data_IF_343175724513
#
_entry.id   IF_343175724513
#
_cell.length_a   1.000
_cell.length_b   1.000
_cell.length_c   1.000
_cell.angle_alpha   90.00
_cell.angle_beta   90.00
_cell.angle_gamma   90.00
#
_symmetry.space_group_name_H-M   'P 1'
#
loop_
_entity.id
_entity.type
_entity.pdbx_description
1 polymer ?
#
# COMPACT_ATOMS: atom_id res chain seq x y z
N UNK A 1 24.90 -10.74 -26.30
CA UNK A 1 23.71 -10.96 -24.90
C UNK A 1 24.43 -10.29 -23.64
N UNK A 2 24.54 -9.43 -23.52
CA UNK A 2 24.63 -8.35 -22.25
C UNK A 2 23.46 -8.91 -21.10
N UNK A 3 23.85 -9.47 -20.25
CA UNK A 3 23.11 -9.41 -18.70
C UNK A 3 22.90 -8.41 -18.22
N UNK A 4 22.01 -7.73 -17.48
CA UNK A 4 21.60 -6.86 -16.43
C UNK A 4 21.86 -7.21 -15.30
N UNK A 5 22.71 -7.50 -14.78
CA UNK A 5 22.62 -8.22 -13.00
C UNK A 5 23.27 -7.15 -12.40
N UNK A 6 23.46 -5.75 -12.36
CA UNK A 6 23.72 -4.81 -11.82
C UNK A 6 23.25 -3.99 -11.54
N UNK A 7 21.30 -3.86 -11.10
CA UNK A 7 20.32 -3.17 -10.90
C UNK A 7 19.43 -4.04 -9.50
N UNK A 8 19.36 -5.55 -9.37
CA UNK A 8 18.74 -5.60 -8.54
C UNK A 8 19.27 -5.85 -7.29
N UNK A 9 20.27 -5.17 -6.65
CA UNK A 9 21.06 -5.36 -4.73
C UNK A 9 20.12 -4.06 -4.38
N UNK A 10 20.08 -3.06 -4.79
CA UNK A 10 19.10 -2.22 -3.63
C UNK A 10 17.82 -1.63 -4.22
N UNK A 11 16.70 -2.87 -4.45
CA UNK A 11 15.34 -2.70 -4.65
C UNK A 11 15.12 -1.44 -5.24
N UNK A 12 16.04 -0.36 -6.43
CA UNK A 12 15.05 0.64 -6.85
C UNK A 12 15.07 0.77 -8.21
N UNK A 13 14.83 -0.83 -8.24
CA UNK A 13 14.24 -1.15 -9.96
C UNK A 13 12.67 -1.14 -9.87
N UNK A 14 11.81 -1.17 -9.13
CA UNK A 14 10.17 -0.99 -9.19
C UNK A 14 9.60 -2.46 -9.33
N UNK A 15 10.44 -3.61 -9.20
CA UNK A 15 10.12 -5.09 -9.16
C UNK A 15 9.09 -4.56 -8.25
N UNK A 16 7.97 -5.40 -8.39
CA UNK A 16 6.87 -6.58 -7.57
C UNK A 16 8.19 -7.52 -7.11
N UNK A 17 7.91 -8.04 -5.94
CA UNK A 17 8.25 -9.13 -5.29
C UNK A 17 7.37 -10.27 -5.57
N UNK A 18 7.81 -11.63 -6.32
CA UNK A 18 7.24 -12.61 -5.27
C UNK A 18 7.44 -13.03 -4.29
N UNK A 19 6.29 -13.51 -3.45
CA UNK A 19 6.33 -14.07 -2.48
C UNK A 19 5.38 -15.17 -1.75
N UNK A 20 5.53 -15.95 -1.33
CA UNK A 20 4.95 -17.13 -1.28
C UNK A 20 4.40 -17.22 0.36
N UNK A 21 3.63 -16.17 0.36
CA UNK A 21 1.81 -16.11 1.88
C UNK A 21 1.72 -14.63 1.73
N UNK A 22 1.59 -13.65 2.86
CA UNK A 22 0.33 -12.92 2.64
C UNK A 22 1.59 -11.81 2.34
N UNK A 23 1.12 -10.68 1.42
CA UNK A 23 1.77 -9.93 0.63
C UNK A 23 0.54 -8.54 0.88
N UNK A 24 1.30 -6.95 0.90
CA UNK A 24 1.28 -5.57 1.32
C UNK A 24 1.92 -5.24 0.33
N UNK A 25 1.97 -4.36 -0.74
CA UNK A 25 2.47 -3.18 -1.72
C UNK A 25 1.44 -2.32 -2.19
N UNK A 26 1.81 -1.05 -1.05
CA UNK A 26 1.20 0.62 -1.49
C UNK A 26 2.11 0.96 -2.50
N UNK A 27 1.45 1.18 -3.97
CA UNK A 27 1.88 2.14 -4.66
C UNK A 27 1.11 3.37 -4.88
N UNK A 28 2.02 4.53 -4.76
CA UNK A 28 1.59 6.10 -5.09
C UNK A 28 1.83 6.55 -6.60
N UNK A 29 1.22 7.06 -7.26
CA UNK A 29 1.59 7.92 -8.44
C UNK A 29 0.80 9.22 -8.22
N UNK A 30 1.47 10.44 -8.13
CA UNK A 30 0.61 11.78 -7.98
C UNK A 30 0.84 11.41 -9.63
N UNK A 31 -0.26 11.77 -9.66
CA UNK A 31 -0.76 12.17 -11.97
C UNK A 31 -1.44 14.12 -11.54
N UNK A 32 -0.79 14.30 -10.45
CA UNK A 32 -0.71 15.89 -10.79
C UNK A 32 0.47 16.73 -11.59
N UNK A 33 0.57 18.22 -11.70
CA UNK A 33 1.75 18.45 -12.32
C UNK A 33 2.51 19.15 -11.28
N UNK A 34 1.84 18.90 -10.28
CA UNK A 34 2.97 19.89 -8.85
C UNK A 34 3.63 18.59 -7.87
N UNK A 35 4.56 19.17 -7.29
CA UNK A 35 5.62 18.36 -6.82
C UNK A 35 4.89 18.28 -4.96
N UNK A 36 3.32 18.02 -4.76
CA UNK A 36 2.55 18.26 -3.34
C UNK A 36 2.70 17.07 -2.78
N UNK A 37 3.02 15.87 -3.04
CA UNK A 37 3.68 14.76 -2.68
C UNK A 37 4.83 14.93 -1.63
N UNK A 38 5.83 15.75 -2.18
CA UNK A 38 6.95 16.23 -1.30
C UNK A 38 6.21 16.58 0.38
N UNK A 39 5.10 17.01 0.51
CA UNK A 39 4.83 17.88 1.64
C UNK A 39 3.70 16.34 2.68
N UNK A 40 3.39 15.70 1.77
CA UNK A 40 2.08 14.47 2.39
C UNK A 40 2.86 13.55 3.25
N UNK A 41 2.33 13.14 4.34
CA UNK A 41 3.00 12.51 4.96
C UNK A 41 2.14 10.76 4.80
N UNK A 42 2.05 9.47 4.91
CA UNK A 42 1.59 8.52 4.75
C UNK A 42 1.30 7.56 6.32
N UNK A 43 0.44 7.20 6.64
CA UNK A 43 0.31 6.51 7.75
C UNK A 43 -0.97 4.87 7.44
N UNK A 44 -0.59 3.97 7.53
CA UNK A 44 -0.98 2.74 7.51
C UNK A 44 -1.47 1.74 8.30
N UNK A 45 -2.67 1.64 8.49
CA UNK A 45 -3.27 0.42 8.88
C UNK A 45 -3.86 -0.37 8.68
N UNK A 46 -3.33 -1.96 9.23
CA UNK A 46 -4.18 -3.33 8.54
C UNK A 46 -4.27 -3.78 9.74
N UNK A 47 -5.57 -3.64 9.54
CA UNK A 47 -6.28 -4.89 10.25
C UNK A 47 -6.46 -6.28 9.95
N UNK A 48 -5.93 -7.75 10.60
CA UNK A 48 -5.78 -9.03 9.71
C UNK A 48 -7.02 -9.96 11.05
N UNK A 49 -7.90 -10.40 10.20
CA UNK A 49 -8.71 -11.43 11.26
C UNK A 49 -8.65 -12.73 10.28
N UNK A 50 -8.89 -14.18 10.96
CA UNK A 50 -8.38 -15.05 9.95
C UNK A 50 -9.99 -15.34 10.33
N UNK A 51 -10.44 -16.03 9.07
CA UNK A 51 -12.10 -16.60 9.18
C UNK A 51 -11.72 -17.97 8.39
N UNK A 52 -12.55 -18.97 8.41
CA UNK A 52 -12.36 -20.28 7.56
C UNK A 52 -12.65 -20.18 6.24
N UNK A 53 -11.27 -20.87 5.67
CA UNK A 53 -11.13 -20.57 4.15
C UNK A 53 -10.14 -19.48 3.88
N UNK A 54 -10.36 -18.11 4.93
CA UNK A 54 -8.98 -17.07 4.14
C UNK A 54 -9.37 -16.20 5.37
N UNK A 55 -8.26 -15.29 4.97
CA UNK A 55 -8.27 -14.19 5.72
C UNK A 55 -9.29 -12.64 5.41
N UNK A 56 -9.28 -11.97 6.04
CA UNK A 56 -10.03 -10.80 6.40
C UNK A 56 -9.24 -9.66 6.53
N UNK A 57 -9.08 -8.32 5.52
CA UNK A 57 -8.07 -7.56 5.70
C UNK A 57 -9.05 -6.24 5.87
N UNK A 58 -8.80 -5.22 6.74
CA UNK A 58 -9.19 -3.77 6.61
C UNK A 58 -8.01 -2.95 6.75
N UNK A 59 -7.65 -2.49 5.34
CA UNK A 59 -6.22 -1.57 4.90
C UNK A 59 -7.14 -0.15 5.11
N UNK A 60 -6.63 0.95 6.18
CA UNK A 60 -6.69 2.24 6.39
C UNK A 60 -5.31 2.92 5.57
N UNK A 61 -5.39 3.51 4.79
CA UNK A 61 -4.22 4.41 4.56
C UNK A 61 -4.90 5.86 4.77
N UNK A 62 -4.04 6.88 5.59
CA UNK A 62 -4.48 7.83 5.73
C UNK A 62 -2.90 9.00 4.82
N UNK A 63 -3.78 9.81 4.13
CA UNK A 63 -2.76 11.19 3.60
C UNK A 63 -2.67 12.62 4.50
N UNK A 64 -1.66 12.86 4.90
CA UNK A 64 -2.33 14.12 5.58
C UNK A 64 -1.05 15.61 4.87
N UNK A 65 -1.43 16.58 3.94
CA UNK A 65 -0.80 17.71 3.34
C UNK A 65 -1.07 19.02 4.56
N UNK A 66 0.51 19.24 5.68
CA UNK A 66 0.40 20.11 6.49
C UNK A 66 0.26 21.34 5.93
N UNK A 67 0.63 21.41 4.58
CA UNK A 67 0.94 22.55 4.21
C UNK A 67 -0.11 23.45 3.48
N UNK A 68 -0.07 24.62 3.32
CA UNK A 68 -0.91 25.49 2.33
C UNK A 68 -0.71 25.55 1.00
N UNK A 69 -1.39 25.96 0.28
CA UNK A 69 -1.05 26.07 -1.15
C UNK A 69 -0.24 26.92 -1.47
N UNK A 70 0.82 27.20 -2.11
CA UNK A 70 1.79 27.84 -2.35
C UNK A 70 1.42 28.75 -4.40
N UNK A 71 0.77 28.21 -4.29
CA UNK A 71 0.83 28.80 -6.29
C UNK A 71 1.91 28.10 -6.86
N UNK A 72 2.67 27.32 -6.26
CA UNK A 72 4.36 26.92 -7.08
C UNK A 72 4.23 25.06 -6.68
N UNK A 73 4.42 24.58 -5.40
CA UNK A 73 4.63 23.03 -5.49
C UNK A 73 3.53 22.33 -4.63
N UNK A 74 2.60 22.94 -3.71
CA UNK A 74 1.76 22.67 -3.49
C UNK A 74 0.75 23.42 -3.78
N UNK A 75 -0.27 21.68 -4.27
CA UNK A 75 -1.40 22.42 -4.42
C UNK A 75 -2.56 21.19 -4.54
N UNK A 76 -3.85 20.63 -4.68
CA UNK A 76 -4.59 19.53 -4.23
C UNK A 76 -3.92 18.97 -5.25
N UNK A 77 -3.40 17.50 -4.72
CA UNK A 77 -2.95 16.18 -5.27
C UNK A 77 -3.73 15.13 -5.59
N UNK A 78 -4.09 14.52 -6.90
CA UNK A 78 -4.35 13.61 -7.33
C UNK A 78 -3.44 12.64 -7.40
N UNK A 79 -3.50 11.82 -6.32
CA UNK A 79 -2.66 10.46 -6.08
C UNK A 79 -3.94 9.14 -6.40
N UNK A 80 -3.00 8.74 -7.52
CA UNK A 80 -3.20 7.40 -8.41
C UNK A 80 -2.58 6.12 -7.28
N UNK A 81 -3.56 5.72 -6.10
CA UNK A 81 -3.10 4.71 -5.37
C UNK A 81 -3.32 3.06 -5.87
N UNK A 82 -3.04 2.62 -5.87
CA UNK A 82 -2.40 0.96 -6.29
C UNK A 82 -2.18 -0.08 -5.18
N UNK A 83 -2.83 -1.01 -4.64
CA UNK A 83 -3.02 -1.75 -3.71
C UNK A 83 -2.49 -3.00 -4.14
N UNK A 84 -1.23 -3.88 -4.37
CA UNK A 84 -0.84 -5.10 -4.40
C UNK A 84 -0.66 -6.29 -3.59
N UNK A 85 -1.81 -6.93 -3.38
CA UNK A 85 -2.21 -8.30 -2.55
C UNK A 85 -2.03 -9.54 -3.19
N UNK A 86 -1.93 -10.76 -2.36
CA UNK A 86 -1.84 -12.04 -3.41
C UNK A 86 -2.77 -12.24 -4.07
N UNK A 87 -2.70 -12.58 -5.33
CA UNK A 87 -3.64 -13.42 -5.91
C UNK A 87 -5.09 -14.06 -5.64
N UNK A 88 -6.22 -13.54 -6.49
CA UNK A 88 -7.24 -14.16 -5.88
C UNK A 88 -7.82 -13.26 -4.44
N UNK A 89 -7.20 -12.28 -4.20
CA UNK A 89 -8.07 -11.57 -3.17
C UNK A 89 -9.02 -10.34 -3.75
N UNK A 90 -10.05 -10.53 -3.11
CA UNK A 90 -11.26 -9.77 -3.52
C UNK A 90 -12.03 -8.72 -2.53
N UNK A 91 -12.10 -7.84 -3.11
CA UNK A 91 -12.68 -6.81 -2.69
C UNK A 91 -14.48 -6.87 -1.51
N UNK A 92 -14.29 -6.33 -0.71
CA UNK A 92 -15.41 -6.94 0.33
C UNK A 92 -15.89 -5.30 0.62
N UNK A 93 -15.34 -4.27 0.14
CA UNK A 93 -15.92 -2.57 0.44
C UNK A 93 -14.61 -1.70 0.33
N UNK A 94 -15.10 -0.78 -0.31
CA UNK A 94 -13.90 0.46 -0.59
C UNK A 94 -14.47 1.71 -0.09
N UNK A 95 -14.13 2.76 0.85
CA UNK A 95 -14.42 3.83 1.61
C UNK A 95 -13.05 4.71 1.23
N UNK A 96 -13.68 6.21 1.02
CA UNK A 96 -12.62 7.35 0.60
C UNK A 96 -11.69 7.35 -0.70
N UNK A 97 -11.68 6.36 -1.34
CA UNK A 97 -11.48 6.22 -2.95
C UNK A 97 -12.62 6.61 -4.10
N UNK A 98 -11.81 7.70 -5.05
CA UNK A 98 -12.84 8.13 -5.90
C UNK A 98 -12.18 7.26 -7.26
N UNK A 99 -13.20 7.14 -8.69
CA UNK A 99 -12.62 6.73 -9.85
C UNK A 99 -12.21 4.90 -9.63
N UNK A 100 -12.80 4.05 -8.58
CA UNK A 100 -12.92 3.18 -8.29
C UNK A 100 -12.28 1.86 -9.47
N UNK A 101 -10.99 1.53 -9.70
CA UNK A 101 -11.40 0.36 -11.22
C UNK A 101 -11.43 -0.45 -10.85
N UNK A 102 -12.09 -1.49 -11.66
CA UNK A 102 -12.23 -2.89 -11.69
C UNK A 102 -11.21 -3.67 -11.31
N UNK A 103 -11.35 -4.46 -10.09
CA UNK A 103 -9.59 -5.47 -9.92
C UNK A 103 -9.11 -6.01 -11.43
N UNK A 104 -7.80 -6.17 -11.25
CA UNK A 104 -7.15 -6.82 -11.97
C UNK A 104 -5.76 -7.52 -11.52
N UNK A 105 -5.28 -8.58 -12.53
CA UNK A 105 -3.94 -8.80 -12.37
C UNK A 105 -2.66 -8.28 -12.68
N UNK A 106 -1.67 -7.68 -12.11
CA UNK A 106 -0.54 -7.66 -12.62
C UNK A 106 0.76 -8.41 -11.51
N UNK A 107 1.94 -8.28 -12.27
CA UNK A 107 2.82 -9.22 -11.96
C UNK A 107 2.68 -10.25 -10.93
N UNK A 108 1.66 -10.80 -10.99
CA UNK A 108 1.21 -12.01 -10.14
C UNK A 108 0.52 -11.78 -9.01
N UNK A 109 0.12 -10.54 -8.93
CA UNK A 109 -0.92 -10.49 -7.84
C UNK A 109 -2.08 -9.51 -8.26
N UNK A 110 -2.90 -9.80 -7.56
CA UNK A 110 -4.32 -9.02 -7.69
C UNK A 110 -4.00 -7.42 -6.86
N UNK A 111 -4.50 -6.47 -7.85
CA UNK A 111 -4.57 -4.87 -7.77
C UNK A 111 -5.62 -4.50 -7.87
N UNK A 112 -5.79 -3.48 -6.86
CA UNK A 112 -7.01 -2.45 -6.22
C UNK A 112 -6.31 -1.72 -6.61
N UNK A 113 -7.17 -0.48 -7.04
CA UNK A 113 -7.10 1.12 -7.67
C UNK A 113 -8.05 1.97 -8.09
N UNK A 114 -7.98 3.19 -7.30
CA UNK A 114 -8.58 4.08 -7.62
C UNK A 114 -8.26 5.23 -7.05
N UNK A 115 -8.44 6.61 -7.22
CA UNK A 115 -7.85 8.16 -6.53
C UNK A 115 -8.03 8.22 -5.26
N UNK A 116 -7.13 8.52 -4.85
CA UNK A 116 -6.97 9.45 -3.68
C UNK A 116 -6.65 11.03 -3.76
N UNK A 117 -7.99 12.09 -3.39
CA UNK A 117 -7.49 13.51 -3.74
C UNK A 117 -7.05 13.71 -2.33
N UNK A 118 -5.69 14.34 -1.97
CA UNK A 118 -5.36 15.40 -0.85
C UNK A 118 -4.86 16.75 -1.01
N UNK A 119 -6.07 17.26 -0.24
CA UNK A 119 -6.28 19.01 -0.17
C UNK A 119 -5.13 19.61 0.60
N UNK A 120 -4.51 20.82 0.23
CA UNK A 120 -3.79 21.05 1.40
C UNK A 120 -4.10 21.56 2.42
N UNK A 121 -3.86 21.61 3.71
CA UNK A 121 -4.20 21.81 4.97
C UNK A 121 -5.10 20.46 5.32
N UNK A 122 -4.91 19.50 4.84
CA UNK A 122 -6.55 18.16 4.52
C UNK A 122 -5.74 16.84 5.00
N UNK A 123 -6.79 16.46 5.03
CA UNK A 123 -6.73 14.43 5.38
C UNK A 123 -7.63 13.62 4.13
N UNK A 124 -6.76 12.88 3.66
CA UNK A 124 -7.35 12.21 3.21
C UNK A 124 -7.51 10.69 3.53
N UNK A 125 -8.76 9.80 3.47
CA UNK A 125 -8.46 8.35 4.03
C UNK A 125 -8.79 7.46 2.79
N UNK A 126 -8.31 6.19 2.81
CA UNK A 126 -8.61 5.22 1.88
C UNK A 126 -8.60 4.22 2.73
N UNK A 127 -9.89 3.88 3.01
CA UNK A 127 -10.27 2.16 3.70
C UNK A 127 -11.28 1.47 2.94
N UNK A 128 -9.95 0.23 2.71
CA UNK A 128 -9.88 -0.93 1.93
C UNK A 128 -10.25 -2.09 2.83
N UNK A 129 -11.70 -2.85 1.94
CA UNK A 129 -11.61 -4.35 3.14
C UNK A 129 -12.02 -5.29 2.39
N UNK A 130 -11.13 -6.21 2.25
CA UNK A 130 -10.94 -7.49 1.44
C UNK A 130 -10.89 -8.84 2.13
N UNK A 131 -11.12 -9.85 1.29
CA UNK A 131 -10.54 -11.01 1.33
C UNK A 131 -8.97 -11.46 0.89
N UNK A 132 -8.45 -12.51 1.27
CA UNK A 132 -7.14 -13.13 0.79
C UNK A 132 -7.37 -14.87 1.01
N UNK A 133 -7.31 -15.40 -0.01
CA UNK A 133 -7.40 -16.46 -0.34
C UNK A 133 -5.95 -17.63 0.24
N UNK A 134 -5.59 -17.05 1.04
CA UNK A 134 -4.08 -17.93 1.33
C UNK A 134 -4.40 -18.63 2.37
N UNK A 135 -4.07 -19.81 2.27
CA UNK A 135 -4.35 -20.99 3.96
C UNK A 135 -2.88 -20.45 4.82
N UNK A 136 -3.33 -20.29 5.98
CA UNK A 136 -2.08 -19.67 6.94
C UNK A 136 -1.73 -21.23 7.12
N UNK A 137 -0.74 -21.30 7.25
CA UNK A 137 0.24 -22.53 7.46
C UNK A 137 0.30 -22.67 9.09
N UNK A 138 1.64 -23.51 9.70
CA UNK A 138 1.20 -23.08 11.56
C UNK A 138 1.98 -21.18 11.73
N UNK A 139 2.42 -20.75 10.73
CA UNK A 139 2.96 -19.05 11.14
C UNK A 139 2.30 -18.48 9.93
N UNK A 140 1.63 -17.15 10.52
CA UNK A 140 1.35 -16.01 9.74
C UNK A 140 2.68 -15.21 9.30
N UNK A 141 2.49 -15.31 7.73
CA UNK A 141 4.20 -14.69 7.06
C UNK A 141 3.32 -13.47 6.21
N UNK A 142 3.86 -11.80 6.30
CA UNK A 142 3.36 -11.10 5.76
C UNK A 142 4.95 -10.42 5.06
N UNK A 143 4.49 -9.92 3.99
CA UNK A 143 5.36 -9.28 3.28
C UNK A 143 5.04 -7.91 3.24
N UNK A 144 5.54 -7.17 3.81
CA UNK A 144 5.38 -5.44 3.26
C UNK A 144 6.44 -5.13 2.63
N UNK A 145 5.77 -4.79 1.11
CA UNK A 145 7.23 -4.38 0.14
C UNK A 145 7.29 -2.80 0.35
N UNK A 146 8.30 -2.27 0.56
CA UNK A 146 8.59 -0.28 0.28
C UNK A 146 8.28 -0.23 -1.52
N UNK A 147 7.56 1.09 -1.16
CA UNK A 147 7.98 1.43 -2.65
C UNK A 147 9.39 2.65 -2.79
N UNK A 148 9.33 1.88 -3.66
CA UNK A 148 11.39 2.87 -4.17
C UNK A 148 11.05 4.50 -4.25
N UNK A 149 12.01 5.16 -4.02
CA UNK A 149 11.70 6.70 -3.92
C UNK A 149 10.35 7.43 -2.59
N UNK A 150 9.42 6.62 -2.17
CA UNK A 150 8.75 7.14 -2.14
C UNK A 150 9.50 7.00 -0.25
N UNK A 151 9.37 8.43 1.06
CA UNK A 151 9.41 8.64 2.17
C UNK A 151 8.83 7.23 2.69
N UNK A 152 9.27 7.58 4.24
CA UNK A 152 9.42 6.71 4.81
C UNK A 152 7.64 6.73 5.92
N UNK A 153 7.24 5.70 5.88
CA UNK A 153 5.49 5.67 6.60
C UNK A 153 5.37 4.79 7.63
N UNK A 154 4.58 5.40 8.10
CA UNK A 154 4.36 4.57 9.87
C UNK A 154 3.46 3.17 9.77
N UNK A 155 3.65 2.08 9.80
CA UNK A 155 2.89 1.00 9.58
C UNK A 155 2.03 0.25 11.16
N UNK A 156 0.81 0.20 11.37
CA UNK A 156 0.46 -0.08 12.13
C UNK A 156 0.01 -1.66 11.97
N UNK A 157 0.14 -2.53 12.18
CA UNK A 157 0.10 -4.09 12.38
C UNK A 157 -1.07 -4.50 13.33
N UNK A 158 -2.25 -4.74 13.00
CA UNK A 158 -3.35 -5.21 13.90
C UNK A 158 -3.69 -7.01 13.41
N UNK A 159 -3.23 -7.98 14.88
CA UNK A 159 -3.22 -9.39 14.33
C UNK A 159 -3.95 -9.70 15.32
N UNK A 160 -5.44 -10.34 15.41
CA UNK A 160 -5.84 -10.60 16.94
C UNK A 160 -5.74 -9.29 18.21
N UNK A 161 -5.00 -10.11 19.15
CA UNK A 161 -4.84 -8.97 19.80
C UNK A 161 -3.45 -8.65 20.18
N UNK A 162 -2.20 -8.84 19.12
CA UNK A 162 -1.17 -8.33 18.69
C UNK A 162 -0.95 -6.46 17.96
N UNK A 163 -0.49 -5.98 18.48
CA UNK A 163 -0.10 -5.01 17.53
C UNK A 163 1.36 -4.61 17.43
N UNK A 164 1.64 -4.17 16.12
CA UNK A 164 2.48 -4.05 15.87
C UNK A 164 3.13 -2.74 15.39
N UNK A 165 3.81 -1.48 15.44
CA UNK A 165 3.89 -0.69 15.05
C UNK A 165 5.74 -0.34 14.99
N UNK A 166 5.51 0.12 13.32
CA UNK A 166 6.84 0.18 12.98
C UNK A 166 7.02 1.19 11.50
N UNK A 167 8.05 2.09 11.87
CA UNK A 167 8.80 3.06 10.04
C UNK A 167 8.87 1.73 8.94
N UNK A 168 8.35 2.12 8.06
CA UNK A 168 8.98 1.34 6.92
C UNK A 168 9.78 1.94 5.68
N UNK A 169 10.93 1.44 6.06
CA UNK A 169 12.61 2.22 5.21
C UNK A 169 12.80 1.13 4.50
N UNK A 170 13.12 -0.16 4.69
CA UNK A 170 12.88 -0.85 3.68
C UNK A 170 11.74 -1.76 3.57
N UNK A 171 11.66 -2.85 2.55
CA UNK A 171 10.61 -4.32 2.84
C UNK A 171 10.96 -4.77 4.20
N UNK A 172 9.55 -5.49 4.53
CA UNK A 172 9.79 -6.10 5.68
C UNK A 172 8.68 -7.15 5.64
N UNK A 173 9.71 -8.21 6.02
CA UNK A 173 8.65 -9.67 6.53
C UNK A 173 8.17 -9.36 7.76
N UNK A 174 7.34 -9.85 8.26
CA UNK A 174 6.68 -10.11 9.61
C UNK A 174 6.13 -11.85 9.71
N UNK A 175 6.60 -11.61 10.66
CA UNK A 175 6.30 -13.56 11.35
C UNK A 175 5.17 -13.38 12.59
N UNK A 176 3.87 -14.04 12.42
CA UNK A 176 3.67 -14.37 13.90
C UNK A 176 2.87 -15.25 13.86
#
# INVERSE_FOLDING_TARGET
MRQPYAVKAFGVAGDVKEYDGDYLYINDANLGGRKSNLYVTQEVVQGVVKKDGYIEKTLEITYKNPEKQDGWLNSVLPNWLRIYVPKGSEIISTEGLENVQDTYEEFGKTVFAGYVEVRPLGVAKAIIKYKVPVVIGKDYKLMIQKQPGKDTSLYTLNYGKISNEFLLKIDKEIRI
#
